data_IF_364754401072
#
_entry.id   IF_364754401072
#
_cell.length_a   1.000
_cell.length_b   1.000
_cell.length_c   1.000
_cell.angle_alpha   90.00
_cell.angle_beta   90.00
_cell.angle_gamma   90.00
#
_symmetry.space_group_name_H-M   'P 1'
#
loop_
_entity.id
_entity.type
_entity.pdbx_description
1 polymer ?
#
# COMPACT_ATOMS: atom_id res chain seq x y z
N UNK A 1 32.51 8.48 59.62
CA UNK A 1 31.37 8.44 60.28
C UNK A 1 30.05 7.50 60.08
N UNK A 2 29.87 6.17 60.15
CA UNK A 2 29.22 5.54 60.66
C UNK A 2 27.66 5.21 60.06
N UNK A 3 28.07 4.09 59.54
CA UNK A 3 27.58 2.76 59.66
C UNK A 3 26.26 2.45 60.33
N UNK A 4 25.18 2.04 59.79
CA UNK A 4 24.62 0.71 60.15
C UNK A 4 23.75 -0.61 59.10
N UNK A 5 24.04 -1.43 58.90
CA UNK A 5 23.36 -2.58 58.60
C UNK A 5 22.22 -2.74 59.29
N UNK A 6 20.93 -3.55 59.18
CA UNK A 6 20.57 -4.68 59.85
C UNK A 6 19.80 -4.73 58.46
N UNK A 7 19.81 -6.30 57.93
CA UNK A 7 20.08 -7.63 57.88
C UNK A 7 18.72 -8.60 58.26
N UNK A 8 17.87 -8.89 57.08
CA UNK A 8 17.52 -10.79 56.93
C UNK A 8 16.00 -10.86 57.61
N UNK A 9 15.36 -11.45 57.15
CA UNK A 9 14.95 -12.55 57.18
C UNK A 9 13.69 -13.56 55.87
N UNK A 10 14.64 -14.43 55.75
CA UNK A 10 14.32 -15.58 54.92
C UNK A 10 12.68 -16.33 55.51
N UNK A 11 11.65 -16.93 55.39
CA UNK A 11 11.24 -17.92 55.53
C UNK A 11 10.57 -19.05 54.33
N UNK A 12 10.85 -19.71 53.85
CA UNK A 12 10.50 -20.60 53.59
C UNK A 12 9.96 -21.80 53.82
N UNK A 13 8.58 -22.29 53.48
CA UNK A 13 7.91 -23.58 53.45
C UNK A 13 7.82 -23.95 52.45
N UNK A 14 7.96 -24.91 51.95
CA UNK A 14 7.47 -27.02 51.88
C UNK A 14 6.34 -27.31 51.52
N UNK A 15 5.20 -27.81 50.99
CA UNK A 15 5.69 -28.69 50.37
C UNK A 15 4.16 -29.49 50.16
N UNK A 16 4.02 -29.82 48.83
CA UNK A 16 2.95 -31.49 49.60
C UNK A 16 2.24 -31.67 47.83
N UNK A 17 2.83 -32.44 47.04
CA UNK A 17 2.36 -32.92 45.88
C UNK A 17 1.06 -34.00 46.76
N UNK A 18 0.25 -34.28 45.85
CA UNK A 18 -0.61 -35.72 45.87
C UNK A 18 -1.35 -36.14 44.87
N UNK A 19 -0.53 -37.51 43.81
CA UNK A 19 -1.24 -38.08 42.85
C UNK A 19 -2.19 -39.19 43.54
N UNK A 20 -2.89 -39.95 43.06
CA UNK A 20 -4.00 -40.77 42.72
C UNK A 20 -5.17 -40.78 42.36
N UNK A 21 -5.96 -41.34 41.34
CA UNK A 21 -6.05 -42.17 40.88
C UNK A 21 -6.63 -42.74 39.39
N UNK A 22 -6.49 -43.63 38.99
CA UNK A 22 -7.27 -44.08 37.78
C UNK A 22 -8.56 -45.05 38.55
N UNK A 23 -9.45 -44.85 38.00
CA UNK A 23 -10.57 -45.88 37.85
C UNK A 23 -11.28 -46.35 36.66
N UNK A 24 -11.22 -47.34 36.02
CA UNK A 24 -12.16 -47.93 34.94
C UNK A 24 -13.21 -48.49 36.01
N UNK A 25 -14.25 -48.79 35.69
CA UNK A 25 -15.89 -50.07 35.42
C UNK A 25 -16.43 -49.44 34.97
N UNK A 26 -17.62 -50.00 34.36
CA UNK A 26 -17.67 -51.43 33.78
C UNK A 26 -19.04 -51.13 32.83
N UNK A 27 -19.10 -52.65 31.97
CA UNK A 27 -20.20 -52.72 31.22
C UNK A 27 -21.33 -53.52 31.78
N UNK A 28 -22.16 -53.03 31.69
CA UNK A 28 -23.28 -54.00 31.74
C UNK A 28 -24.79 -53.99 30.90
N UNK A 29 -24.22 -55.42 30.03
CA UNK A 29 -25.41 -55.55 29.37
C UNK A 29 -26.93 -55.69 29.86
N UNK A 30 -28.02 -55.09 29.59
CA UNK A 30 -29.35 -55.71 29.75
C UNK A 30 -29.83 -56.02 28.14
N UNK A 31 -29.50 -57.28 28.06
CA UNK A 31 -31.30 -57.84 26.98
C UNK A 31 -32.15 -57.86 26.93
N UNK A 32 -33.20 -57.38 26.87
CA UNK A 32 -34.56 -57.60 26.72
C UNK A 32 -35.41 -57.99 25.16
N UNK A 33 -35.56 -59.30 24.93
CA UNK A 33 -35.99 -59.75 24.16
C UNK A 33 -37.50 -59.80 23.90
N UNK A 34 -38.60 -58.74 22.92
CA UNK A 34 -39.60 -59.25 22.96
C UNK A 34 -39.85 -59.55 21.41
N UNK A 35 -40.66 -60.29 21.16
CA UNK A 35 -41.14 -60.92 19.76
C UNK A 35 -41.94 -60.36 19.14
N UNK A 36 -42.17 -60.35 17.65
CA UNK A 36 -43.19 -60.47 16.95
C UNK A 36 -43.77 -58.85 16.55
N UNK A 37 -43.48 -58.35 15.85
CA UNK A 37 -44.85 -58.31 14.45
C UNK A 37 -44.35 -58.15 13.01
N UNK A 38 -44.88 -59.04 12.42
CA UNK A 38 -44.33 -58.92 11.05
C UNK A 38 -45.41 -57.99 10.27
N UNK A 39 -44.93 -56.61 10.16
CA UNK A 39 -45.28 -55.89 8.58
C UNK A 39 -44.81 -55.33 7.90
N UNK A 40 -44.83 -55.57 6.74
CA UNK A 40 -44.38 -54.97 5.53
C UNK A 40 -44.03 -54.03 5.54
N UNK A 41 -42.50 -53.49 5.98
CA UNK A 41 -41.99 -52.32 5.18
C UNK A 41 -41.83 -52.57 3.33
N UNK A 42 -42.17 -50.83 2.97
CA UNK A 42 -42.09 -50.55 1.57
C UNK A 42 -40.29 -50.31 1.38
N UNK A 43 -40.16 -51.03 0.34
CA UNK A 43 -38.85 -51.12 0.18
C UNK A 43 -38.22 -49.70 -0.52
N UNK A 44 -37.27 -49.34 0.78
CA UNK A 44 -36.74 -48.01 0.79
C UNK A 44 -35.19 -47.97 -0.60
N UNK A 45 -36.09 -47.14 -1.88
CA UNK A 45 -34.78 -47.10 -2.88
C UNK A 45 -33.92 -46.78 -2.90
N UNK A 46 -32.76 -46.67 -2.76
CA UNK A 46 -31.80 -46.26 -2.53
C UNK A 46 -31.61 -45.17 -3.41
N UNK A 47 -31.08 -44.14 -2.20
CA UNK A 47 -30.81 -42.08 -2.95
C UNK A 47 -30.08 -42.62 -4.46
N UNK A 48 -30.57 -42.20 -5.52
CA UNK A 48 -30.05 -42.47 -6.54
C UNK A 48 -28.51 -41.27 -6.41
N UNK A 49 -27.63 -41.82 -7.08
CA UNK A 49 -26.56 -41.08 -6.81
C UNK A 49 -26.77 -39.44 -7.77
N UNK A 50 -26.23 -38.45 -6.82
CA UNK A 50 -26.84 -36.94 -7.04
C UNK A 50 -25.81 -37.10 -8.45
N UNK A 51 -26.51 -36.37 -9.43
CA UNK A 51 -25.54 -35.85 -10.85
C UNK A 51 -24.75 -35.25 -10.68
N UNK A 52 -23.87 -36.10 -10.76
CA UNK A 52 -21.90 -35.41 -10.92
C UNK A 52 -22.27 -33.54 -12.42
N UNK A 53 -22.12 -33.03 -10.72
CA UNK A 53 -22.14 -31.38 -11.47
C UNK A 53 -20.77 -31.43 -12.14
N UNK A 54 -21.57 -31.33 -13.16
CA UNK A 54 -20.52 -30.64 -14.63
C UNK A 54 -19.37 -29.82 -13.80
N UNK A 55 -18.09 -29.97 -13.73
CA UNK A 55 -17.18 -29.05 -13.32
C UNK A 55 -17.43 -27.80 -14.20
N UNK A 56 -17.54 -26.33 -13.48
CA UNK A 56 -17.70 -25.19 -14.99
C UNK A 56 -16.49 -25.68 -15.60
N UNK A 57 -16.96 -25.47 -16.75
CA UNK A 57 -16.26 -25.43 -18.20
C UNK A 57 -14.95 -23.98 -17.64
N UNK A 58 -13.81 -24.26 -17.54
CA UNK A 58 -12.78 -22.93 -17.57
C UNK A 58 -12.79 -22.25 -18.18
N UNK A 59 -13.27 -21.14 -17.44
CA UNK A 59 -13.77 -19.74 -18.68
C UNK A 59 -12.68 -19.88 -19.60
N UNK A 60 -13.11 -19.81 -21.38
CA UNK A 60 -12.82 -19.22 -22.64
C UNK A 60 -11.74 -18.28 -22.19
N UNK A 61 -10.63 -18.47 -21.81
CA UNK A 61 -9.40 -17.65 -21.76
C UNK A 61 -9.13 -16.69 -23.39
N UNK A 62 -9.97 -15.56 -23.01
CA UNK A 62 -9.12 -14.81 -24.40
C UNK A 62 -7.60 -14.91 -24.42
N UNK A 63 -7.20 -14.98 -25.27
CA UNK A 63 -5.85 -14.87 -25.27
C UNK A 63 -5.71 -13.80 -24.71
N UNK A 64 -4.50 -13.21 -24.55
CA UNK A 64 -4.33 -11.70 -23.90
C UNK A 64 -3.32 -11.35 -24.75
N UNK A 65 -3.52 -9.68 -25.02
CA UNK A 65 -2.97 -9.19 -26.03
C UNK A 65 -2.39 -7.73 -25.53
N UNK A 66 -1.20 -8.08 -25.89
CA UNK A 66 -0.43 -6.37 -25.51
C UNK A 66 -0.59 -5.40 -26.42
N UNK A 67 -1.02 -4.96 -25.97
CA UNK A 67 -1.93 -3.43 -26.85
C UNK A 67 -1.06 -2.07 -26.97
N UNK A 68 -0.30 -1.76 -25.64
CA UNK A 68 1.05 -1.13 -25.37
C UNK A 68 2.16 -0.77 -25.01
N UNK A 69 3.09 -0.07 -25.07
CA UNK A 69 4.50 -0.34 -24.27
C UNK A 69 5.06 1.46 -24.08
N UNK A 70 4.62 1.84 -22.62
CA UNK A 70 5.08 3.01 -22.42
C UNK A 70 6.20 3.05 -21.97
N UNK A 71 7.26 4.39 -22.07
CA UNK A 71 8.56 4.46 -20.93
C UNK A 71 8.43 5.53 -20.89
N UNK A 72 8.49 5.80 -19.35
CA UNK A 72 8.18 7.11 -18.48
C UNK A 72 9.99 7.67 -17.93
N UNK A 73 10.78 8.71 -17.88
CA UNK A 73 11.63 8.71 -16.36
C UNK A 73 10.69 8.96 -15.54
N UNK A 74 11.60 8.54 -14.56
CA UNK A 74 11.24 8.68 -12.83
C UNK A 74 12.38 9.40 -12.45
N UNK A 75 11.91 10.52 -11.68
CA UNK A 75 12.37 11.16 -10.99
C UNK A 75 12.86 12.71 -11.22
N UNK A 76 12.88 13.82 -10.88
CA UNK A 76 12.93 15.13 -10.84
C UNK A 76 13.79 15.46 -12.15
N UNK A 77 14.94 14.95 -12.48
CA UNK A 77 16.05 15.00 -14.10
C UNK A 77 15.91 14.10 -15.08
N UNK A 78 14.60 13.04 -14.63
CA UNK A 78 14.32 11.63 -16.27
C UNK A 78 15.42 11.33 -15.95
N UNK A 79 16.97 11.12 -14.71
CA UNK A 79 18.25 10.68 -14.85
C UNK A 79 18.45 9.48 -13.53
N UNK A 80 17.39 9.07 -12.83
CA UNK A 80 17.39 8.47 -11.55
C UNK A 80 17.02 7.31 -11.77
N UNK A 81 15.72 6.93 -12.95
CA UNK A 81 15.25 5.72 -13.76
C UNK A 81 14.48 5.69 -14.50
N UNK A 82 13.94 4.59 -15.20
CA UNK A 82 12.83 4.51 -15.93
C UNK A 82 12.33 3.60 -16.05
N UNK A 83 10.81 3.60 -15.97
CA UNK A 83 9.30 2.77 -16.01
C UNK A 83 8.83 2.36 -16.93
N UNK A 84 8.75 1.10 -17.32
CA UNK A 84 8.10 0.71 -18.60
C UNK A 84 6.56 0.11 -17.88
N UNK A 85 5.75 0.35 -18.49
CA UNK A 85 4.66 -0.26 -18.30
C UNK A 85 3.61 -0.33 -19.54
N UNK A 86 3.52 -2.24 -19.61
CA UNK A 86 2.86 -3.16 -20.46
C UNK A 86 1.42 -3.00 -20.15
N UNK A 87 0.76 -2.53 -21.04
CA UNK A 87 -0.80 -2.38 -21.21
C UNK A 87 -1.38 -4.20 -22.23
N UNK A 88 -2.32 -4.31 -21.14
CA UNK A 88 -3.02 -5.60 -22.16
C UNK A 88 -4.11 -5.48 -22.11
N UNK A 89 -5.04 -5.83 -22.75
CA UNK A 89 -6.25 -6.46 -23.07
C UNK A 89 -5.93 -7.93 -22.17
N UNK A 90 -7.16 -8.62 -21.49
CA UNK A 90 -7.27 -9.92 -20.89
C UNK A 90 -5.66 -9.33 -19.88
N UNK A 91 -5.43 -10.67 -18.79
CA UNK A 91 -4.84 -10.53 -17.97
C UNK A 91 -3.73 -11.90 -18.46
N UNK A 92 -2.64 -11.69 -19.04
CA UNK A 92 -1.95 -12.94 -19.41
C UNK A 92 -1.65 -13.48 -18.05
N UNK A 93 -0.63 -14.74 -18.16
CA UNK A 93 0.13 -15.44 -16.94
C UNK A 93 1.50 -15.25 -17.39
N UNK A 94 2.35 -14.71 -16.51
CA UNK A 94 4.09 -14.46 -16.80
C UNK A 94 4.47 -14.72 -15.77
N UNK A 95 6.09 -14.91 -16.51
CA UNK A 95 7.11 -15.10 -15.47
C UNK A 95 8.04 -14.24 -15.56
N UNK A 96 9.04 -13.64 -14.17
CA UNK A 96 9.51 -12.62 -14.91
C UNK A 96 11.62 -13.45 -14.37
N UNK A 97 12.58 -13.15 -15.31
CA UNK A 97 13.69 -13.39 -14.89
C UNK A 97 14.90 -12.31 -14.99
N UNK A 98 15.61 -12.17 -13.84
CA UNK A 98 16.96 -11.42 -14.19
C UNK A 98 17.95 -12.23 -14.69
N UNK A 99 18.30 -11.49 -15.71
CA UNK A 99 19.42 -12.18 -16.23
C UNK A 99 20.79 -11.08 -16.28
N UNK A 100 21.46 -11.85 -15.49
CA UNK A 100 23.21 -11.06 -15.13
C UNK A 100 23.76 -10.91 -16.75
N UNK A 101 25.05 -9.73 -16.73
CA UNK A 101 25.31 -9.41 -17.81
C UNK A 101 26.29 -10.88 -17.95
N UNK A 102 26.26 -11.57 -19.32
CA UNK A 102 27.17 -12.35 -19.77
C UNK A 102 27.81 -12.14 -21.40
N UNK A 103 29.09 -11.74 -21.19
CA UNK A 103 30.04 -11.26 -22.68
C UNK A 103 29.70 -10.26 -22.96
N UNK A 104 29.00 -9.87 -24.04
CA UNK A 104 28.64 -8.77 -24.95
C UNK A 104 26.82 -8.57 -24.65
N UNK A 105 26.63 -9.29 -23.75
CA UNK A 105 24.94 -9.30 -23.72
C UNK A 105 24.93 -8.35 -22.32
N UNK A 106 24.00 -7.78 -22.30
CA UNK A 106 23.80 -7.04 -21.15
C UNK A 106 23.50 -7.36 -20.11
N UNK A 107 23.11 -7.33 -18.51
CA UNK A 107 22.05 -7.50 -17.75
C UNK A 107 21.05 -7.29 -18.65
N UNK A 108 19.63 -7.82 -18.10
CA UNK A 108 18.58 -7.90 -19.01
C UNK A 108 16.95 -8.36 -17.69
N UNK A 109 16.12 -7.94 -17.99
CA UNK A 109 14.59 -8.23 -17.43
C UNK A 109 13.68 -8.85 -18.11
N UNK A 110 13.74 -10.11 -18.12
CA UNK A 110 12.75 -11.33 -19.39
C UNK A 110 11.25 -11.26 -18.32
N UNK A 111 10.10 -10.77 -19.10
CA UNK A 111 9.12 -11.47 -18.94
C UNK A 111 8.30 -12.29 -20.25
N UNK A 112 8.04 -13.43 -19.49
CA UNK A 112 7.93 -14.77 -20.25
C UNK A 112 6.59 -14.23 -20.31
N UNK A 113 5.76 -14.62 -21.42
CA UNK A 113 4.21 -14.36 -21.14
C UNK A 113 3.70 -15.73 -21.90
N UNK A 114 2.53 -16.44 -21.59
CA UNK A 114 1.81 -17.16 -21.84
C UNK A 114 0.91 -17.13 -23.09
N UNK A 115 0.53 -18.21 -23.76
CA UNK A 115 -0.70 -17.33 -24.79
C UNK A 115 -1.07 -16.16 -25.14
N UNK A 116 0.03 -15.24 -25.42
CA UNK A 116 -0.30 -13.64 -25.42
C UNK A 116 0.39 -13.35 -26.36
N UNK A 117 -0.49 -12.64 -27.14
CA UNK A 117 -0.16 -11.77 -28.57
C UNK A 117 0.36 -10.22 -28.76
N UNK A 118 0.75 -10.01 -29.57
CA UNK A 118 1.35 -8.29 -29.89
C UNK A 118 0.02 -8.04 -30.70
N UNK A 119 -0.01 -6.51 -30.28
CA UNK A 119 -0.94 -5.68 -31.44
C UNK A 119 -0.08 -4.98 -32.65
N UNK A 120 -0.52 -5.00 -33.34
CA UNK A 120 0.18 -4.46 -35.12
C UNK A 120 1.03 -3.12 -34.83
N UNK A 121 0.68 -2.27 -33.97
CA UNK A 121 1.03 -0.77 -32.96
C UNK A 121 2.30 -0.78 -32.06
N UNK A 122 2.18 -2.19 -31.51
CA UNK A 122 3.71 -2.61 -30.69
C UNK A 122 4.94 -2.43 -31.36
N UNK A 123 5.77 -1.77 -31.05
CA UNK A 123 6.98 -1.87 -32.05
C UNK A 123 7.64 -3.03 -31.18
N UNK A 124 8.12 -3.63 -32.14
CA UNK A 124 9.10 -5.13 -32.11
C UNK A 124 10.17 -4.77 -30.80
N UNK A 125 10.85 -3.24 -31.49
CA UNK A 125 12.12 -2.91 -30.26
C UNK A 125 12.27 -1.47 -30.51
N UNK A 126 12.04 -0.91 -29.39
CA UNK A 126 12.43 -0.28 -28.47
C UNK A 126 13.56 0.86 -28.42
N UNK A 127 14.23 1.49 -28.76
CA UNK A 127 15.55 2.44 -28.02
C UNK A 127 15.14 3.27 -27.06
N UNK A 128 15.88 3.53 -25.87
CA UNK A 128 15.22 4.28 -25.36
C UNK A 128 16.12 5.03 -23.92
N UNK A 129 17.47 4.43 -23.95
CA UNK A 129 18.97 5.32 -23.11
C UNK A 129 18.40 6.28 -22.03
N UNK A 130 17.63 5.49 -21.13
CA UNK A 130 16.88 6.71 -20.40
C UNK A 130 17.06 5.76 -18.83
N UNK A 131 17.30 6.60 -17.84
CA UNK A 131 17.27 6.00 -15.99
C UNK A 131 17.89 4.40 -15.79
N UNK A 132 18.67 4.37 -16.69
CA UNK A 132 19.35 2.61 -16.84
C UNK A 132 18.56 1.62 -17.82
N UNK A 133 17.65 2.43 -18.42
CA UNK A 133 16.88 1.22 -19.37
C UNK A 133 17.88 1.39 -20.62
N UNK A 134 18.32 0.60 -21.38
CA UNK A 134 18.94 0.95 -22.73
C UNK A 134 18.26 0.93 -23.66
N UNK A 135 16.69 -0.73 -23.76
CA UNK A 135 16.08 -0.71 -24.57
C UNK A 135 15.04 -1.67 -24.35
N UNK A 136 13.72 -1.96 -24.95
CA UNK A 136 12.74 -2.98 -25.00
C UNK A 136 12.53 -3.21 -25.85
N UNK A 137 12.28 -4.85 -26.02
CA UNK A 137 12.04 -5.98 -27.02
C UNK A 137 11.47 -6.65 -26.96
N UNK A 138 10.60 -7.32 -27.75
CA UNK A 138 9.45 -8.43 -28.15
C UNK A 138 10.35 -9.44 -28.41
N UNK A 139 10.07 -10.50 -28.37
CA UNK A 139 10.19 -11.54 -28.50
C UNK A 139 9.54 -12.99 -29.14
N UNK A 140 9.39 -13.39 -30.57
CA UNK A 140 8.80 -14.38 -30.88
C UNK A 140 9.84 -16.15 -31.42
N UNK A 141 9.11 -16.89 -31.11
CA UNK A 141 8.11 -17.67 -31.29
C UNK A 141 7.75 -17.77 -29.84
N UNK A 142 8.27 -17.61 -28.62
CA UNK A 142 8.00 -18.08 -26.93
C UNK A 142 7.23 -16.48 -26.79
N UNK A 143 6.55 -16.17 -26.70
CA UNK A 143 5.74 -14.47 -26.37
C UNK A 143 6.84 -14.12 -25.22
N UNK A 144 8.05 -12.81 -24.99
CA UNK A 144 8.33 -12.20 -24.06
C UNK A 144 8.79 -10.65 -24.37
N UNK A 145 8.59 -9.95 -23.44
CA UNK A 145 9.33 -8.98 -23.49
C UNK A 145 10.78 -8.73 -22.49
N UNK A 146 12.22 -8.45 -23.24
CA UNK A 146 12.72 -7.94 -22.60
C UNK A 146 13.38 -6.31 -22.84
N UNK A 147 13.89 -6.63 -21.12
CA UNK A 147 14.28 -4.98 -21.15
C UNK A 147 16.12 -4.67 -21.03
N UNK A 148 16.32 -4.40 -21.87
CA UNK A 148 18.47 -4.44 -21.85
C UNK A 148 18.99 -3.62 -20.97
N UNK A 149 19.21 -3.87 -20.02
CA UNK A 149 19.99 -2.58 -18.99
C UNK A 149 21.42 -2.35 -19.34
N UNK A 150 21.18 -0.67 -18.75
CA UNK A 150 22.93 -0.22 -18.61
C UNK A 150 23.34 -0.92 -17.35
N UNK A 151 24.81 -1.07 -17.61
CA UNK A 151 25.42 -1.65 -16.39
C UNK A 151 25.31 -1.04 -15.13
N UNK A 152 25.22 -2.01 -14.37
CA UNK A 152 24.65 -1.67 -13.10
C UNK A 152 23.31 -0.65 -12.73
N UNK A 153 22.59 -1.17 -13.69
CA UNK A 153 20.52 -0.95 -13.79
C UNK A 153 20.33 -2.60 -13.23
N UNK A 154 19.23 -2.57 -12.35
CA UNK A 154 18.28 -3.30 -11.92
C UNK A 154 16.59 -3.22 -12.20
N UNK A 155 16.11 -4.42 -12.52
CA UNK A 155 14.75 -3.49 -12.67
C UNK A 155 13.48 -4.91 -11.74
N UNK A 156 12.68 -4.18 -11.58
CA UNK A 156 12.05 -4.41 -10.55
C UNK A 156 10.42 -4.73 -11.59
N UNK A 157 9.44 -6.03 -11.27
CA UNK A 157 8.15 -6.30 -11.93
C UNK A 157 7.56 -6.20 -11.56
N UNK A 158 6.57 -5.31 -11.28
CA UNK A 158 5.08 -5.95 -10.47
C UNK A 158 4.37 -5.85 -11.86
N UNK A 159 2.27 -5.83 -11.34
CA UNK A 159 1.36 -5.93 -12.21
C UNK A 159 0.56 -4.98 -11.22
N UNK A 160 -0.83 -4.88 -12.28
CA UNK A 160 -1.63 -3.93 -11.85
C UNK A 160 -3.32 -4.48 -12.61
N UNK A 161 -4.44 -4.48 -12.15
CA UNK A 161 -4.91 -5.46 -12.78
C UNK A 161 -6.22 -5.19 -13.28
N UNK A 162 -6.12 -3.17 -13.48
CA UNK A 162 -7.42 -2.54 -13.92
C UNK A 162 -6.88 -1.00 -14.78
N UNK A 163 -6.73 -1.07 -15.77
CA UNK A 163 -6.70 -1.89 -16.67
C UNK A 163 -5.29 -3.05 -16.15
N UNK A 164 -5.26 -4.33 -16.95
CA UNK A 164 -4.10 -5.12 -16.91
C UNK A 164 -2.54 -4.55 -17.32
N UNK A 165 -1.60 -4.30 -16.29
CA UNK A 165 -0.47 -3.36 -17.04
C UNK A 165 0.51 -4.46 -16.09
N UNK A 166 1.63 -4.71 -16.79
CA UNK A 166 2.57 -5.42 -16.12
C UNK A 166 3.94 -4.08 -16.16
N UNK A 167 4.50 -3.55 -14.99
CA UNK A 167 5.04 -2.78 -15.13
C UNK A 167 6.50 -2.59 -14.21
N UNK A 168 7.28 -2.04 -14.93
CA UNK A 168 9.29 -2.63 -14.93
C UNK A 168 9.74 -1.48 -14.71
N UNK A 169 10.13 -1.55 -12.94
CA UNK A 169 10.63 -0.13 -12.82
C UNK A 169 12.14 -0.04 -12.83
N UNK A 170 12.73 -0.26 -13.63
CA UNK A 170 14.44 0.25 -13.82
C UNK A 170 15.04 1.10 -13.02
N UNK A 171 16.40 1.10 -12.00
CA UNK A 171 17.36 1.76 -11.56
C UNK A 171 18.48 1.71 -11.96
N UNK A 172 19.03 2.38 -12.07
CA UNK A 172 20.91 2.06 -11.94
C UNK A 172 20.95 2.26 -10.54
N UNK A 173 21.43 1.10 -9.71
CA UNK A 173 21.52 0.81 -8.81
C UNK A 173 23.17 1.77 -8.48
N UNK A 174 22.72 2.73 -7.94
CA UNK A 174 23.74 4.29 -7.39
C UNK A 174 24.64 3.42 -6.54
N UNK A 175 25.87 3.27 -7.40
CA UNK A 175 27.25 3.07 -6.24
C UNK A 175 27.09 3.83 -5.19
N UNK A 176 26.45 4.69 -4.60
CA UNK A 176 25.86 6.11 -3.90
C UNK A 176 24.83 5.37 -3.04
N UNK A 177 24.32 4.61 -3.23
CA UNK A 177 23.59 4.22 -1.61
C UNK A 177 24.46 4.07 -0.94
N UNK A 178 24.74 4.87 -0.11
CA UNK A 178 26.01 4.82 1.20
C UNK A 178 24.82 4.22 1.73
N UNK A 179 25.13 2.84 2.50
CA UNK A 179 23.86 2.72 3.69
C UNK A 179 24.51 3.72 4.70
N UNK A 180 22.75 4.20 5.25
CA UNK A 180 22.84 5.40 5.67
C UNK A 180 22.11 6.91 5.40
N UNK A 181 21.42 6.88 3.77
CA UNK A 181 21.06 7.90 3.51
C UNK A 181 19.31 8.11 3.69
N UNK A 182 18.25 7.87 4.42
CA UNK A 182 17.16 7.76 4.19
C UNK A 182 16.19 8.09 2.79
N UNK A 183 15.34 7.08 2.51
CA UNK A 183 14.74 7.47 1.58
C UNK A 183 13.28 7.34 2.06
N UNK A 184 12.58 9.09 1.62
CA UNK A 184 11.20 9.54 1.98
C UNK A 184 10.39 9.43 0.71
N UNK A 185 9.27 8.75 0.47
CA UNK A 185 8.26 9.36 -0.48
C UNK A 185 7.09 9.89 -0.33
N UNK A 186 7.07 11.15 -0.74
CA UNK A 186 5.57 12.10 -0.50
C UNK A 186 4.97 12.03 -1.99
N UNK A 187 3.46 11.39 -0.96
CA UNK A 187 2.55 10.87 -2.56
C UNK A 187 1.86 12.41 -1.83
N UNK A 188 1.76 13.24 -3.23
CA UNK A 188 0.13 14.45 -3.38
C UNK A 188 -0.53 13.39 -4.02
N UNK A 189 -1.93 13.07 -3.20
CA UNK A 189 -3.05 12.63 -3.52
C UNK A 189 -3.54 12.94 -5.15
N UNK A 190 -4.21 12.39 -5.58
CA UNK A 190 -5.07 12.93 -6.89
C UNK A 190 -3.97 13.46 -8.06
N UNK A 191 -4.54 14.01 -8.67
CA UNK A 191 -4.31 14.05 -10.20
C UNK A 191 -4.40 14.34 -11.21
N UNK A 192 -4.46 15.24 -12.43
CA UNK A 192 -5.08 15.00 -13.82
C UNK A 192 -6.34 14.54 -13.72
N UNK A 193 -6.61 13.51 -14.32
CA UNK A 193 -8.27 13.11 -14.38
C UNK A 193 -8.99 13.29 -12.77
N UNK A 194 -8.14 13.24 -12.03
CA UNK A 194 -8.80 12.57 -10.66
C UNK A 194 -8.56 13.91 -9.77
N UNK A 195 -9.11 15.38 -10.09
CA UNK A 195 -9.08 16.50 -8.78
C UNK A 195 -9.11 16.22 -7.63
N UNK A 196 -9.59 15.36 -7.14
CA UNK A 196 -10.30 15.25 -5.47
C UNK A 196 -11.25 16.07 -4.84
N UNK A 197 -10.93 16.27 -4.13
CA UNK A 197 -12.36 17.34 -3.81
C UNK A 197 -12.27 18.97 -3.93
N UNK A 198 -13.16 19.82 -4.46
CA UNK A 198 -13.25 20.78 -4.68
C UNK A 198 -13.80 21.55 -3.84
N UNK A 199 -13.68 22.84 -3.75
CA UNK A 199 -14.38 24.23 -3.02
C UNK A 199 -14.61 25.53 -3.82
N UNK A 200 -15.46 25.37 -4.58
CA UNK A 200 -15.45 26.36 -5.26
C UNK A 200 -16.10 27.82 -4.35
N UNK A 201 -16.24 27.97 -3.73
CA UNK A 201 -16.32 29.37 -2.84
C UNK A 201 -14.95 30.33 -2.76
N UNK A 202 -14.16 28.96 -2.28
CA UNK A 202 -12.20 29.52 -1.72
C UNK A 202 -11.91 29.23 -3.38
N UNK A 203 -11.96 28.52 -4.25
CA UNK A 203 -11.17 28.39 -5.16
C UNK A 203 -10.33 27.42 -4.93
N UNK A 204 -11.05 25.80 -4.28
CA UNK A 204 -9.68 24.93 -3.63
C UNK A 204 -10.02 23.80 -4.18
N UNK A 205 -8.71 23.05 -4.69
CA UNK A 205 -8.96 21.76 -5.41
C UNK A 205 -8.14 20.71 -4.35
N UNK A 206 -8.74 19.57 -4.39
CA UNK A 206 -7.53 19.20 -3.52
C UNK A 206 -6.05 18.69 -4.19
N UNK A 207 -6.53 18.03 -5.46
CA UNK A 207 -5.07 17.64 -6.26
C UNK A 207 -3.81 18.90 -6.17
N UNK A 208 -4.23 20.27 -6.30
CA UNK A 208 -2.99 21.05 -6.42
C UNK A 208 -2.90 21.48 -5.07
N UNK A 209 -4.05 21.58 -3.82
CA UNK A 209 -3.28 21.71 -2.96
C UNK A 209 -2.20 20.18 -2.10
N UNK A 210 -2.47 19.56 -2.18
CA UNK A 210 -1.99 18.26 -1.72
C UNK A 210 -0.71 18.19 -2.24
N UNK A 211 -0.59 18.65 -3.85
CA UNK A 211 1.01 19.45 -4.56
C UNK A 211 1.69 20.07 -3.85
N UNK A 212 1.04 21.60 -3.46
CA UNK A 212 2.06 21.86 -2.49
C UNK A 212 2.08 21.79 -1.32
N UNK A 213 1.01 21.55 -0.80
CA UNK A 213 1.61 20.90 0.29
C UNK A 213 2.77 19.65 0.26
N UNK A 214 2.43 18.66 -0.48
CA UNK A 214 3.70 17.68 -0.43
C UNK A 214 5.32 18.30 -1.21
N UNK A 215 5.05 19.52 -2.27
CA UNK A 215 6.35 20.20 -2.32
C UNK A 215 7.12 20.93 -1.31
N UNK A 216 6.21 21.55 -0.40
CA UNK A 216 6.31 22.85 1.05
C UNK A 216 6.88 21.70 1.86
N UNK A 217 6.81 20.18 1.87
CA UNK A 217 6.87 19.31 3.21
C UNK A 217 8.58 18.91 2.50
N UNK A 218 8.21 18.74 1.01
CA UNK A 218 9.71 18.30 0.90
C UNK A 218 10.94 19.04 0.63
N UNK A 219 10.69 20.21 0.60
CA UNK A 219 11.90 21.34 0.84
C UNK A 219 12.17 21.21 2.37
N UNK A 220 10.71 21.46 2.91
CA UNK A 220 11.18 21.72 4.40
C UNK A 220 12.12 20.23 4.95
N UNK A 221 11.83 19.27 4.70
CA UNK A 221 12.60 18.58 4.88
C UNK A 221 13.54 17.95 4.36
N UNK A 222 14.10 18.56 3.41
CA UNK A 222 15.70 18.70 3.07
C UNK A 222 16.28 19.68 3.37
N UNK A 223 15.69 20.82 4.19
CA UNK A 223 16.42 21.89 4.86
C UNK A 223 16.48 21.38 6.43
N UNK A 224 15.41 20.70 6.70
CA UNK A 224 15.74 19.89 8.25
C UNK A 224 16.42 18.42 8.03
N UNK A 225 16.74 17.80 7.06
CA UNK A 225 17.52 16.38 7.17
C UNK A 225 18.45 16.90 5.92
N UNK A 226 19.77 17.32 5.38
CA UNK A 226 19.71 17.62 4.49
C UNK A 226 20.79 15.75 3.80
N UNK A 227 20.89 14.87 4.80
CA UNK A 227 21.24 13.46 4.39
C UNK A 227 20.09 12.97 3.46
N UNK A 228 19.00 13.42 4.15
CA UNK A 228 17.41 12.38 3.40
C UNK A 228 17.54 12.84 1.89
N UNK A 229 17.27 12.25 1.49
CA UNK A 229 16.51 11.96 0.02
C UNK A 229 15.10 11.87 0.33
N UNK A 230 14.48 12.89 -0.49
CA UNK A 230 13.00 12.76 -0.60
C UNK A 230 12.56 13.05 -2.22
N UNK A 231 12.04 12.33 -2.51
CA UNK A 231 10.79 12.14 -3.62
C UNK A 231 9.67 12.58 -3.52
N UNK A 232 8.90 13.04 -4.55
CA UNK A 232 7.44 13.05 -5.32
C UNK A 232 6.80 11.91 -6.07
N UNK A 233 6.03 11.61 -5.43
CA UNK A 233 5.04 10.51 -6.58
C UNK A 233 5.06 11.36 -7.94
N UNK A 234 4.27 12.42 -7.90
CA UNK A 234 4.03 13.36 -8.71
C UNK A 234 4.52 14.81 -8.53
N UNK A 235 5.29 15.87 -9.56
CA UNK A 235 5.78 16.92 -9.30
C UNK A 235 4.66 17.70 -10.52
N UNK A 236 3.80 17.78 -11.17
CA UNK A 236 2.86 18.34 -11.65
C UNK A 236 1.50 17.55 -11.38
N UNK A 237 0.61 18.39 -12.35
CA UNK A 237 -0.38 17.53 -12.14
C UNK A 237 -0.65 16.34 -13.76
N UNK A 238 -0.71 15.02 -13.00
CA UNK A 238 -0.42 14.08 -13.81
C UNK A 238 -1.47 13.17 -12.84
N UNK A 239 -2.20 12.23 -13.97
CA UNK A 239 -2.85 11.19 -13.35
C UNK A 239 -1.63 9.95 -13.04
N UNK A 240 -1.66 9.51 -11.96
CA UNK A 240 -1.43 8.12 -11.50
C UNK A 240 -2.36 7.59 -10.47
N UNK A 241 -2.48 6.02 -11.04
CA UNK A 241 -3.51 5.22 -10.19
C UNK A 241 -2.50 5.14 -9.46
N UNK A 242 -3.52 3.92 -8.39
CA UNK A 242 -3.45 4.12 -6.96
C UNK A 242 -2.07 2.95 -6.24
N UNK A 243 -2.11 2.34 -7.32
CA UNK A 243 -1.02 1.17 -7.39
C UNK A 243 0.42 1.77 -7.30
N UNK A 244 0.53 2.70 -8.91
CA UNK A 244 1.71 3.33 -9.38
C UNK A 244 2.48 3.73 -8.26
N UNK A 245 1.77 4.78 -7.09
CA UNK A 245 1.77 5.34 -6.01
C UNK A 245 2.98 4.84 -5.25
N UNK A 246 1.87 3.30 -4.45
CA UNK A 246 3.13 3.03 -4.04
C UNK A 246 4.17 1.76 -4.62
N UNK A 247 3.75 1.24 -5.64
CA UNK A 247 4.88 0.87 -6.46
C UNK A 247 6.37 1.43 -6.95
N UNK A 248 6.32 2.92 -6.94
CA UNK A 248 7.04 3.59 -6.69
C UNK A 248 8.25 3.77 -5.91
N UNK A 249 7.27 4.02 -4.68
CA UNK A 249 8.17 3.77 -3.36
C UNK A 249 8.93 2.51 -2.78
N UNK A 250 8.01 1.48 -3.38
CA UNK A 250 8.70 0.01 -3.13
C UNK A 250 9.90 -0.12 -4.43
N UNK A 251 9.79 0.04 -5.68
CA UNK A 251 10.98 0.17 -6.23
C UNK A 251 12.10 0.97 -6.17
N UNK A 252 12.02 1.93 -5.26
CA UNK A 252 13.10 3.18 -4.84
C UNK A 252 13.32 2.22 -3.63
N UNK A 253 12.92 1.40 -2.76
CA UNK A 253 12.95 0.78 -1.65
C UNK A 253 13.17 2.01 -0.42
N UNK A 254 12.02 2.89 -0.47
CA UNK A 254 11.89 4.25 0.77
C UNK A 254 11.83 3.42 1.69
N UNK A 255 12.08 4.25 2.95
CA UNK A 255 12.17 4.16 4.13
C UNK A 255 10.95 4.39 4.90
N UNK A 256 10.00 5.46 4.48
CA UNK A 256 8.80 5.47 4.40
C UNK A 256 8.36 6.42 3.52
N UNK A 257 7.10 6.05 3.50
CA UNK A 257 5.62 6.70 2.29
C UNK A 257 4.44 7.33 2.85
N UNK A 258 4.50 8.54 2.85
CA UNK A 258 3.46 9.44 3.30
C UNK A 258 2.40 10.19 2.22
N UNK A 259 1.46 9.55 1.65
CA UNK A 259 0.49 10.30 1.04
C UNK A 259 -0.04 11.38 1.81
N UNK A 260 -0.46 12.51 1.03
CA UNK A 260 -1.36 13.64 1.73
C UNK A 260 -2.35 14.24 0.86
N UNK A 261 -3.64 14.27 1.49
CA UNK A 261 -4.38 14.54 1.14
C UNK A 261 -5.08 15.62 2.23
N UNK A 262 -6.89 15.92 1.38
CA UNK A 262 -7.81 16.96 2.25
C UNK A 262 -8.79 16.16 2.27
N UNK A 263 -9.70 16.21 3.72
CA UNK A 263 -10.72 15.80 4.00
C UNK A 263 -11.89 16.50 3.03
N UNK A 264 -12.78 15.55 2.99
CA UNK A 264 -13.98 16.31 2.49
C UNK A 264 -15.22 15.30 2.97
N UNK A 265 -16.40 16.59 3.22
CA UNK A 265 -17.64 15.70 3.97
C UNK A 265 -18.93 16.24 3.14
N UNK A 266 -19.65 15.49 2.29
CA UNK A 266 -21.06 15.60 1.50
C UNK A 266 -22.23 16.58 2.29
N UNK A 267 -21.89 15.77 4.11
CA UNK A 267 -22.32 16.68 5.01
C UNK A 267 -22.07 17.86 5.59
N UNK A 268 -22.84 18.69 6.56
CA UNK A 268 -22.11 19.36 7.15
C UNK A 268 -21.40 19.45 8.17
N UNK A 269 -20.16 19.74 8.10
CA UNK A 269 -19.06 19.10 9.33
C UNK A 269 -18.85 20.54 10.37
N UNK A 270 -19.22 19.47 11.45
CA UNK A 270 -18.76 21.03 12.70
C UNK A 270 -18.19 21.21 12.78
N UNK A 271 -16.79 20.11 12.78
CA UNK A 271 -15.89 20.24 13.13
C UNK A 271 -14.40 19.54 12.13
N UNK A 272 -13.71 20.20 11.36
CA UNK A 272 -12.45 19.57 10.80
C UNK A 272 -12.00 19.04 11.36
N UNK A 273 -10.11 18.91 11.25
CA UNK A 273 -8.80 18.76 11.75
C UNK A 273 -8.00 17.67 10.77
N UNK A 274 -6.88 17.38 11.67
CA UNK A 274 -6.09 16.59 10.91
C UNK A 274 -6.14 15.04 11.55
N UNK A 275 -6.00 14.23 10.14
CA UNK A 275 -6.55 13.12 10.71
C UNK A 275 -5.11 12.03 9.79
N UNK A 276 -4.55 11.32 11.03
CA UNK A 276 -3.29 10.29 9.97
C UNK A 276 -3.94 9.09 10.27
N UNK A 277 -3.73 8.35 8.39
CA UNK A 277 -4.72 6.88 8.76
C UNK A 277 -3.29 5.73 8.47
N UNK A 278 -3.43 4.88 9.27
CA UNK A 278 -2.97 3.58 8.57
C UNK A 278 -3.52 2.47 7.81
N UNK A 279 -2.93 1.76 6.93
CA UNK A 279 -3.58 0.73 6.69
C UNK A 279 -4.00 -0.65 7.64
N UNK A 280 -5.56 -0.71 7.97
CA UNK A 280 -6.01 -1.41 9.00
C UNK A 280 -6.96 -1.90 8.92
N UNK A 281 -7.64 -2.58 8.98
CA UNK A 281 -9.41 -3.13 8.84
C UNK A 281 -9.55 -1.51 10.18
N UNK A 282 -11.25 -1.65 9.45
CA UNK A 282 -12.19 -0.67 10.62
C UNK A 282 -13.18 -1.08 10.64
N UNK A 283 -14.19 -0.51 11.36
CA UNK A 283 -15.86 -0.63 11.76
C UNK A 283 -16.16 0.69 11.99
N UNK A 284 -14.87 2.07 11.96
CA UNK A 284 -15.54 3.08 11.65
C UNK A 284 -16.27 3.90 10.36
N UNK A 285 -17.36 4.06 10.41
CA UNK A 285 -18.20 4.26 9.58
C UNK A 285 -17.84 5.58 8.55
N UNK A 286 -17.22 6.46 9.35
CA UNK A 286 -16.53 7.78 8.75
C UNK A 286 -15.49 7.13 7.88
N UNK A 287 -14.12 6.59 8.37
CA UNK A 287 -13.23 6.21 7.82
C UNK A 287 -13.28 5.00 7.13
N UNK A 288 -14.50 4.34 6.51
CA UNK A 288 -14.69 3.71 5.59
C UNK A 288 -15.53 4.26 4.12
N UNK A 289 -16.37 5.40 4.75
CA UNK A 289 -16.67 6.02 3.81
C UNK A 289 -15.61 6.79 2.88
N UNK A 290 -15.06 7.41 3.95
CA UNK A 290 -13.26 8.03 3.36
C UNK A 290 -12.38 7.40 2.61
N UNK A 291 -12.16 6.02 3.07
CA UNK A 291 -11.82 5.07 2.07
C UNK A 291 -12.31 4.44 0.85
N UNK A 292 -13.82 4.76 0.82
CA UNK A 292 -14.58 4.07 -0.14
C UNK A 292 -14.29 4.98 -1.17
N UNK A 293 -14.33 6.52 -0.67
CA UNK A 293 -14.21 7.74 -1.77
C UNK A 293 -12.56 7.81 -2.31
N UNK A 294 -11.86 7.80 -1.29
CA UNK A 294 -10.13 7.65 -2.23
C UNK A 294 -9.59 6.64 -2.94
N UNK A 295 -10.46 5.58 -2.82
CA UNK A 295 -10.18 4.33 -3.47
C UNK A 295 -10.59 4.20 -4.49
N UNK A 296 -12.21 5.53 -4.77
CA UNK A 296 -12.93 4.92 -6.07
C UNK A 296 -14.28 4.15 -6.04
N UNK A 297 -14.53 3.72 -4.79
CA UNK A 297 -14.91 2.57 -5.01
C UNK A 297 -16.23 2.76 -4.12
N UNK A 298 -16.92 1.81 -3.95
CA UNK A 298 -17.70 1.35 -2.65
C UNK A 298 -17.68 1.05 -1.40
N UNK A 299 -18.51 1.50 -0.20
CA UNK A 299 -18.17 1.08 1.18
C UNK A 299 -18.73 -0.58 1.26
N UNK A 300 -18.93 -0.96 0.13
CA UNK A 300 -19.29 -2.42 0.22
C UNK A 300 -18.04 -3.22 -0.21
N UNK A 301 -17.52 -2.80 -1.07
CA UNK A 301 -16.32 -3.45 -1.36
C UNK A 301 -15.54 -3.18 -1.06
N UNK A 302 -14.85 -2.07 -0.18
CA UNK A 302 -13.93 -2.12 0.76
C UNK A 302 -13.88 -2.99 2.33
N UNK A 303 -14.96 -3.16 2.36
CA UNK A 303 -15.40 -4.14 3.33
C UNK A 303 -14.91 -5.59 3.16
N UNK A 304 -15.98 -5.53 1.84
CA UNK A 304 -15.27 -7.24 1.59
C UNK A 304 -13.67 -7.09 1.20
N UNK A 305 -13.29 -6.35 0.88
CA UNK A 305 -11.60 -6.52 0.66
C UNK A 305 -10.93 -6.73 1.76
N UNK A 306 -11.80 -5.78 3.13
CA UNK A 306 -10.98 -6.37 4.45
C UNK A 306 -10.54 -7.67 4.95
N UNK A 307 -11.73 -8.48 4.91
CA UNK A 307 -11.94 -9.34 5.20
C UNK A 307 -11.16 -10.62 4.51
N UNK A 308 -10.72 -9.98 3.42
CA UNK A 308 -9.56 -10.99 2.36
C UNK A 308 -8.00 -10.56 3.03
N UNK A 309 -7.76 -9.55 3.05
CA UNK A 309 -6.73 -8.91 3.48
C UNK A 309 -6.12 -9.17 5.09
N UNK A 310 -7.24 -8.94 5.83
CA UNK A 310 -7.12 -9.24 7.39
C UNK A 310 -6.26 -10.89 7.49
N UNK A 311 -6.27 -11.55 7.19
CA UNK A 311 -5.50 -12.78 6.70
C UNK A 311 -3.80 -12.70 6.57
N UNK A 312 -3.63 -11.78 5.54
CA UNK A 312 -2.42 -11.73 4.99
C UNK A 312 -1.25 -10.49 5.47
N UNK A 313 -1.98 -9.79 6.10
CA UNK A 313 -1.17 -8.22 6.62
C UNK A 313 0.07 -8.43 7.85
N UNK A 314 1.36 -8.09 7.14
CA UNK A 314 2.52 -8.40 8.27
C UNK A 314 2.39 -7.75 8.75
N UNK A 315 2.44 -7.90 10.41
CA UNK A 315 2.61 -7.50 11.65
C UNK A 315 3.79 -6.31 11.79
N UNK A 316 4.66 -6.71 10.96
CA UNK A 316 5.61 -6.23 11.03
C UNK A 316 5.93 -4.11 10.77
N UNK A 317 5.07 -3.89 9.73
CA UNK A 317 4.85 -2.84 8.68
C UNK A 317 4.04 -1.63 9.77
N UNK A 318 3.30 -2.20 10.34
CA UNK A 318 2.30 -1.87 11.24
C UNK A 318 2.56 -0.97 12.36
N UNK A 319 3.82 -1.43 13.30
CA UNK A 319 4.27 -0.64 14.31
C UNK A 319 5.02 0.58 13.40
N UNK A 320 5.83 0.37 12.72
CA UNK A 320 6.68 1.45 11.76
C UNK A 320 5.36 2.72 11.71
N UNK A 321 4.71 2.06 10.73
CA UNK A 321 3.66 3.18 10.82
C UNK A 321 2.70 3.86 11.34
N UNK A 322 1.96 3.30 12.93
CA UNK A 322 1.42 4.09 13.76
C UNK A 322 2.52 4.65 14.43
N UNK A 323 3.99 4.28 14.23
CA UNK A 323 5.15 5.10 14.85
C UNK A 323 5.09 7.03 13.98
N UNK A 324 5.19 6.47 12.55
CA UNK A 324 5.24 7.44 11.44
C UNK A 324 4.14 8.47 12.31
N UNK A 325 3.19 7.56 12.00
CA UNK A 325 1.67 8.62 12.08
C UNK A 325 1.47 9.20 13.21
N UNK A 326 1.74 8.52 14.61
CA UNK A 326 1.11 9.37 15.26
C UNK A 326 3.02 10.62 15.63
N UNK A 327 3.95 10.65 14.92
CA UNK A 327 4.84 11.70 14.76
C UNK A 327 4.17 12.71 13.99
N UNK A 328 3.71 12.41 13.15
CA UNK A 328 3.14 12.94 11.79
C UNK A 328 2.13 14.08 12.10
N UNK A 329 1.07 13.31 12.97
CA UNK A 329 -0.09 13.74 13.68
C UNK A 329 -0.14 14.95 14.96
N UNK A 330 0.98 14.18 15.67
CA UNK A 330 1.05 15.40 16.82
C UNK A 330 2.26 16.68 16.32
N UNK A 331 3.35 16.58 15.27
CA UNK A 331 3.87 17.84 14.61
C UNK A 331 2.80 18.88 13.71
N UNK A 332 2.13 17.90 13.08
CA UNK A 332 1.11 18.89 11.91
C UNK A 332 0.33 19.55 12.75
N UNK A 333 -0.10 18.81 13.62
CA UNK A 333 -1.55 19.78 14.58
C UNK A 333 -0.53 20.59 15.72
N UNK A 334 0.20 20.42 16.38
CA UNK A 334 1.19 21.50 16.86
C UNK A 334 1.84 22.96 16.06
N UNK A 335 2.01 22.90 14.50
CA UNK A 335 2.34 23.71 13.57
C UNK A 335 1.06 24.26 12.75
N UNK A 336 0.18 23.45 12.46
CA UNK A 336 -1.01 23.94 12.03
C UNK A 336 -1.80 25.34 13.09
N UNK A 337 -1.89 24.77 14.74
CA UNK A 337 -2.45 25.30 15.71
C UNK A 337 -1.70 26.88 15.93
N UNK A 338 -0.45 26.86 15.18
CA UNK A 338 0.13 28.15 15.40
C UNK A 338 -0.10 29.59 14.21
N UNK A 339 -1.09 28.45 13.28
CA UNK A 339 -1.58 29.52 12.72
C UNK A 339 -3.09 29.67 12.35
N UNK A 340 -3.87 28.33 12.96
CA UNK A 340 -5.16 27.78 12.98
C UNK A 340 -5.64 27.59 14.40
N UNK A 341 -5.05 28.24 15.80
CA UNK A 341 -5.78 27.44 17.29
C UNK A 341 -6.90 27.09 17.33
N UNK A 342 -7.80 26.41 16.92
CA UNK A 342 -9.29 25.87 17.02
C UNK A 342 -8.92 24.80 16.08
N UNK A 343 -8.04 24.08 15.19
CA UNK A 343 -7.66 23.43 14.57
C UNK A 343 -7.28 21.88 15.27
N UNK A 344 -8.60 20.42 15.13
CA UNK A 344 -8.96 20.11 15.95
C UNK A 344 -7.87 18.99 15.50
N UNK A 345 -7.99 18.17 16.73
CA UNK A 345 -6.99 16.53 16.60
C UNK A 345 -8.24 15.61 16.30
N UNK A 346 -7.90 14.48 15.25
CA UNK A 346 -8.77 13.48 15.03
C UNK A 346 -8.02 12.62 14.85
N UNK A 347 -6.73 12.20 14.94
CA UNK A 347 -5.65 11.28 15.47
C UNK A 347 -5.60 10.66 14.96
N UNK A 348 -4.88 9.25 14.81
CA UNK A 348 -4.30 8.52 14.22
C UNK A 348 -5.59 7.48 14.08
N UNK A 349 -5.80 7.39 12.95
CA UNK A 349 -6.95 6.45 12.72
C UNK A 349 -6.66 4.96 11.55
N UNK A 350 -7.71 3.95 11.67
CA UNK A 350 -7.15 3.00 10.81
C UNK A 350 -8.15 2.63 10.14
N UNK A 351 -7.89 2.58 8.64
CA UNK A 351 -8.78 2.04 6.99
C UNK A 351 -8.33 1.55 5.90
N UNK A 352 -9.36 1.13 5.46
CA UNK A 352 -8.04 0.38 3.88
C UNK A 352 -8.14 1.24 2.97
N UNK A 353 -7.13 1.98 2.91
CA UNK A 353 -6.60 3.06 1.69
C UNK A 353 -5.85 1.96 0.48
N UNK A 354 -6.34 2.18 -0.04
CA UNK A 354 -5.53 1.36 -1.95
C UNK A 354 -4.03 1.56 -2.02
N UNK A 355 -3.97 3.17 -1.90
CA UNK A 355 -2.56 3.41 -2.07
C UNK A 355 -1.60 2.77 -0.91
N UNK A 356 -1.88 2.86 0.21
CA UNK A 356 -1.07 1.67 1.10
C UNK A 356 -1.04 0.73 0.91
N UNK A 357 -1.94 0.12 0.47
CA UNK A 357 -2.05 -1.69 -0.08
C UNK A 357 -0.50 -2.22 -0.25
N UNK A 358 0.36 -3.29 -0.23
CA UNK A 358 1.31 -3.91 -0.55
C UNK A 358 2.78 -2.78 -0.22
N UNK A 359 2.61 -1.51 0.56
CA UNK A 359 3.92 -0.84 1.26
C UNK A 359 4.65 -2.08 1.60
N UNK A 360 6.08 -1.78 1.48
CA UNK A 360 7.25 -2.41 1.98
C UNK A 360 7.61 -2.00 2.96
N UNK A 361 7.46 -0.53 3.09
CA UNK A 361 7.99 0.26 4.38
C UNK A 361 6.83 0.92 5.23
N UNK A 362 6.94 1.44 5.88
CA UNK A 362 6.25 2.71 6.95
C UNK A 362 5.62 3.31 5.67
N UNK A 363 4.16 3.38 6.30
CA UNK A 363 3.28 3.74 5.47
C UNK A 363 1.79 4.20 6.21
N UNK A 364 1.41 6.10 5.80
CA UNK A 364 0.59 6.51 6.10
C UNK A 364 -0.10 7.30 5.09
N UNK A 365 -1.41 7.96 5.06
CA UNK A 365 -2.20 8.83 4.38
C UNK A 365 -2.22 9.67 5.66
N UNK A 366 -1.96 11.45 5.23
CA UNK A 366 -2.38 12.38 5.96
C UNK A 366 -3.75 13.20 5.41
N UNK A 367 -4.79 13.06 5.79
CA UNK A 367 -5.27 14.10 5.79
C UNK A 367 -5.49 15.73 6.24
N UNK A 368 -4.36 16.35 6.19
CA UNK A 368 -4.23 17.21 6.55
C UNK A 368 -5.33 18.33 6.94
N UNK A 369 -6.17 18.36 6.44
CA UNK A 369 -6.79 19.65 6.82
C UNK A 369 -8.45 19.01 5.64
N UNK A 370 -9.34 20.06 6.45
CA UNK A 370 -10.94 19.87 5.93
C UNK A 370 -11.14 21.19 4.50
N UNK A 371 -11.17 20.37 3.52
CA UNK A 371 -11.83 21.45 1.90
C UNK A 371 -12.55 21.64 2.09
N UNK A 372 -13.80 20.92 2.96
CA UNK A 372 -15.27 21.37 2.83
C UNK A 372 -16.14 21.87 4.40
N UNK A 373 -14.70 22.42 5.21
CA UNK A 373 -14.80 22.83 6.46
C UNK A 373 -14.54 24.18 6.63
N UNK A 374 -15.57 25.40 6.65
CA UNK A 374 -15.34 26.59 6.26
C UNK A 374 -14.45 27.18 6.96
N UNK A 375 -13.94 26.88 8.36
CA UNK A 375 -12.55 27.81 8.71
C UNK A 375 -11.49 27.43 8.29
N UNK A 376 -11.10 25.67 7.95
CA UNK A 376 -10.26 25.12 7.23
C UNK A 376 -9.89 25.73 6.12
N UNK A 377 -11.26 25.20 5.07
CA UNK A 377 -11.10 25.85 3.55
C UNK A 377 -10.07 27.44 3.86
N UNK A 378 -11.21 28.18 4.71
CA UNK A 378 -10.69 29.84 4.55
C UNK A 378 -8.85 29.98 4.75
N UNK A 379 -8.56 28.86 5.52
CA UNK A 379 -7.26 29.01 6.17
C UNK A 379 -5.90 28.53 5.18
N UNK A 380 -6.92 27.82 4.32
CA UNK A 380 -6.41 27.37 3.34
C UNK A 380 -5.60 27.52 1.86
N UNK A 381 -6.54 28.47 1.63
CA UNK A 381 -6.51 29.65 0.86
C UNK A 381 -5.07 30.40 1.29
N UNK A 382 -4.69 30.63 2.10
CA UNK A 382 -3.42 31.24 3.05
C UNK A 382 -1.87 30.36 2.97
N UNK A 383 -1.32 30.83 2.28
CA UNK A 383 -0.36 30.35 2.06
C UNK A 383 1.00 30.05 3.89
N UNK A 384 0.37 31.12 4.48
CA UNK A 384 1.00 30.30 5.67
C UNK A 384 0.48 29.40 6.51
N UNK A 385 -0.66 29.29 6.38
CA UNK A 385 -0.86 28.19 7.05
C UNK A 385 -0.82 26.39 5.79
N UNK A 386 -0.85 26.55 4.64
CA UNK A 386 -0.41 25.66 4.16
C UNK A 386 1.48 25.36 4.72
N UNK A 387 1.91 26.27 4.57
CA UNK A 387 3.22 25.82 4.96
C UNK A 387 3.83 25.23 6.93
N UNK A 388 2.76 25.94 7.71
CA UNK A 388 2.09 25.27 8.81
C UNK A 388 2.12 23.76 8.78
N UNK A 389 1.14 23.76 7.68
CA UNK A 389 0.97 22.06 8.24
C UNK A 389 2.40 21.29 7.24
N UNK A 390 2.63 21.59 6.32
CA UNK A 390 3.70 21.07 5.60
C UNK A 390 4.84 20.81 6.83
N UNK A 391 5.37 22.06 7.17
CA UNK A 391 6.33 21.71 8.23
C UNK A 391 6.20 20.82 9.48
N UNK A 392 4.61 20.46 9.89
CA UNK A 392 4.58 19.86 10.72
C UNK A 392 4.74 18.28 10.08
N UNK A 393 4.20 18.20 9.21
CA UNK A 393 4.33 16.77 8.42
C UNK A 393 5.99 16.65 7.89
N UNK A 394 6.56 17.51 7.78
CA UNK A 394 8.28 17.25 7.49
C UNK A 394 8.69 17.33 8.97
N UNK A 395 8.45 17.69 10.07
CA UNK A 395 8.86 17.79 11.29
C UNK A 395 8.58 16.35 12.00
N UNK A 396 7.18 16.04 11.52
CA UNK A 396 6.91 14.14 11.99
C UNK A 396 7.81 13.80 11.66
N UNK A 397 8.10 13.69 9.85
CA UNK A 397 8.84 12.56 9.56
C UNK A 397 10.53 12.41 9.76
N UNK A 398 10.51 13.39 10.22
CA UNK A 398 12.22 14.32 10.65
C UNK A 398 12.11 13.21 11.79
N UNK A 399 11.41 13.64 13.03
CA UNK A 399 11.26 12.41 14.22
C UNK A 399 11.06 11.60 14.27
N UNK A 400 10.72 10.98 13.06
CA UNK A 400 10.62 9.33 12.84
C UNK A 400 11.51 8.87 12.55
N UNK A 401 12.39 9.19 11.64
CA UNK A 401 13.76 9.19 11.07
C UNK A 401 14.82 8.68 12.15
N UNK A 402 14.58 10.09 13.09
CA UNK A 402 15.82 10.46 13.69
C UNK A 402 15.75 9.31 15.05
N UNK A 403 14.31 8.46 15.30
CA UNK A 403 14.12 7.60 15.93
C UNK A 403 14.55 6.27 16.20
N UNK A 404 14.93 5.75 14.62
CA UNK A 404 15.15 4.68 14.22
C UNK A 404 16.65 4.23 14.37
#
# INVERSE_FOLDING_TARGET
>A
MTVARSSRKHACIRGGANTSKLSLLGLLWVAAACQGDSSTRPDRALPQPLPELAEPAAPDRDKARLVRVDVYGVGAEDAAGARVVLLFEGAPLFHQKQLPAQGILPARVAIELEDTEWADTVPVSQSVERGGLRRVRLATPNPRVVLDLQPGATGRVFYLTDPYRIVVDVSKASRSQKKGRPLVVLDPGHGGREPGAANDRHGLVESEVALDLATLAASRLRAIMPRTRVMLTRSSDVDLSLEERCALANAMEADAFVSIHLNASSEPVRKGGVTTFVLDTTNDRQALRLAARENGTRVAEVTGIQSLLAKHHRRTQAKGSLTLAGKIQRHTLKRGRSVLPKLSDRGVRRAMFYVLVGARMPAVLVEASFVTYEPEARALTKRQYRRALADGIASGIASYLLAR
#
